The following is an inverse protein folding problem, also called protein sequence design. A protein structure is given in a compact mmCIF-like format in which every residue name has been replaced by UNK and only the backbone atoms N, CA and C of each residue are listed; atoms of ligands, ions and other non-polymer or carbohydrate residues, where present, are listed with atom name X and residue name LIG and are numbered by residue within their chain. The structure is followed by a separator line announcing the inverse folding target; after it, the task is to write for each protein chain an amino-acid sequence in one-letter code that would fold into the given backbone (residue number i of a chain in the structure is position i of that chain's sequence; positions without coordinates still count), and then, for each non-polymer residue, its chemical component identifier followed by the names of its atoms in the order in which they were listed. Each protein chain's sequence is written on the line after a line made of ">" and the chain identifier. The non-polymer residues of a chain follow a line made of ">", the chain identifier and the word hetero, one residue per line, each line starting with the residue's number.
data_IF_578465657784
#
_entry.id   IF_578465657784
#
_cell.length_a   1.000
_cell.length_b   1.000
_cell.length_c   1.000
_cell.angle_alpha   90.00
_cell.angle_beta   90.00
_cell.angle_gamma   90.00
#
_symmetry.space_group_name_H-M   'P 1'
#
loop_
_entity.id
_entity.type
_entity.pdbx_description
1 polymer ?
#
# COMPACT_ATOMS: atom_id res chain seq x y z
N UNK A 1 11.11 26.15 -21.36
CA UNK A 1 10.99 24.57 -21.50
C UNK A 1 11.05 24.27 -19.67
N UNK A 2 10.13 24.53 -18.57
CA UNK A 2 10.18 23.72 -17.50
C UNK A 2 8.95 23.23 -17.40
N UNK A 3 8.99 21.75 -16.97
CA UNK A 3 7.80 20.65 -16.77
C UNK A 3 8.15 20.71 -15.21
N UNK A 4 7.56 21.44 -14.84
CA UNK A 4 7.57 21.11 -13.45
C UNK A 4 6.21 19.92 -13.12
N UNK A 5 6.73 18.39 -13.20
CA UNK A 5 6.21 17.15 -12.56
C UNK A 5 5.56 17.58 -11.08
N UNK A 6 4.57 18.31 -10.99
CA UNK A 6 3.94 18.22 -9.48
C UNK A 6 3.42 16.80 -9.75
N UNK A 7 3.81 16.32 -8.53
CA UNK A 7 3.11 14.84 -8.01
C UNK A 7 1.44 14.81 -8.03
N UNK A 8 0.64 14.38 -8.30
CA UNK A 8 -0.68 14.25 -8.24
C UNK A 8 -0.65 13.92 -6.86
N UNK A 9 -1.61 15.00 -6.02
CA UNK A 9 -2.04 14.65 -4.83
C UNK A 9 -3.01 13.61 -4.67
N UNK A 10 -2.14 12.18 -3.90
CA UNK A 10 -2.96 11.27 -4.28
C UNK A 10 -4.31 11.40 -3.87
N UNK A 11 -5.57 11.14 -4.27
CA UNK A 11 -6.63 11.29 -3.54
C UNK A 11 -6.95 10.51 -2.07
N UNK A 12 -7.49 11.28 -1.14
CA UNK A 12 -7.69 10.75 0.20
C UNK A 12 -8.25 9.42 -0.15
N UNK A 13 -7.70 8.00 0.63
CA UNK A 13 -8.38 7.02 0.33
C UNK A 13 -9.48 7.11 1.45
N UNK A 14 -10.96 6.53 0.19
CA UNK A 14 -12.19 6.21 0.68
C UNK A 14 -12.62 5.37 2.00
N UNK A 15 -13.81 5.19 2.28
CA UNK A 15 -14.07 4.07 3.24
C UNK A 15 -13.89 2.85 3.08
N UNK A 16 -14.17 2.77 1.54
CA UNK A 16 -14.30 1.69 0.99
C UNK A 16 -12.88 0.67 0.95
N UNK A 17 -12.46 1.49 0.11
CA UNK A 17 -11.03 1.69 -0.85
C UNK A 17 -10.27 1.26 0.68
N UNK A 18 -10.51 1.97 2.20
CA UNK A 18 -9.46 1.57 3.08
C UNK A 18 -10.11 -0.01 4.34
N UNK A 19 -11.11 -0.17 3.77
CA UNK A 19 -11.48 -1.42 4.14
C UNK A 19 -10.78 -2.85 3.38
N UNK A 20 -11.10 -2.85 2.31
CA UNK A 20 -10.34 -3.85 1.49
C UNK A 20 -8.81 -3.49 2.01
N UNK A 21 -8.17 -2.46 1.72
CA UNK A 21 -6.69 -2.41 2.04
C UNK A 21 -6.42 -2.80 3.31
N UNK A 22 -7.44 -2.97 4.18
CA UNK A 22 -6.98 -3.52 5.65
C UNK A 22 -7.30 -4.77 5.89
N UNK A 23 -7.82 -5.21 4.58
CA UNK A 23 -8.55 -7.16 4.71
C UNK A 23 -7.37 -7.48 4.16
N UNK A 24 -6.83 -6.94 2.75
CA UNK A 24 -5.37 -7.94 2.47
C UNK A 24 -3.92 -7.20 3.01
N UNK A 25 -4.17 -6.44 4.12
CA UNK A 25 -2.98 -6.29 5.18
C UNK A 25 -3.09 -7.41 6.03
N UNK A 26 -4.35 -7.60 6.41
CA UNK A 26 -4.42 -8.36 7.56
C UNK A 26 -4.22 -9.98 7.23
N UNK A 27 -4.25 -10.44 5.71
CA UNK A 27 -4.26 -11.50 5.13
C UNK A 27 -2.46 -12.14 5.41
N UNK A 28 -1.99 -10.78 5.02
CA UNK A 28 -0.21 -10.83 4.54
C UNK A 28 0.40 -10.22 5.99
N UNK A 29 -0.06 -11.41 6.77
CA UNK A 29 1.28 -11.42 8.24
C UNK A 29 2.72 -10.81 8.28
N UNK A 30 3.34 -11.06 7.32
CA UNK A 30 4.41 -10.54 7.21
C UNK A 30 4.71 -8.91 7.06
N UNK A 31 4.00 -8.20 6.55
CA UNK A 31 3.79 -6.78 6.45
C UNK A 31 3.88 -5.98 8.28
N UNK A 32 3.52 -6.91 8.68
CA UNK A 32 3.41 -6.47 10.68
C UNK A 32 4.85 -7.15 11.05
N UNK A 33 5.43 -7.82 10.30
CA UNK A 33 6.54 -8.42 10.89
C UNK A 33 7.70 -7.74 11.49
N UNK A 34 8.06 -7.28 12.51
CA UNK A 34 9.18 -6.39 12.67
C UNK A 34 11.16 -6.84 12.25
N UNK A 35 10.55 -8.39 12.32
CA UNK A 35 12.13 -9.06 11.30
C UNK A 35 12.71 -7.69 9.99
N UNK A 36 13.86 -7.51 9.71
CA UNK A 36 14.44 -6.92 9.10
C UNK A 36 15.65 -7.28 7.93
N UNK A 37 15.94 -8.59 8.86
CA UNK A 37 16.69 -9.84 7.73
C UNK A 37 16.38 -9.98 6.00
N UNK A 38 17.21 -10.28 5.33
CA UNK A 38 17.14 -10.04 4.00
C UNK A 38 16.11 -10.72 3.39
N UNK A 39 16.02 -11.87 3.88
CA UNK A 39 14.87 -12.73 3.36
C UNK A 39 13.63 -12.02 3.88
N UNK A 40 12.85 -11.52 4.73
CA UNK A 40 11.75 -11.31 5.37
C UNK A 40 11.41 -9.90 4.54
N UNK A 41 12.59 -9.05 4.47
CA UNK A 41 12.27 -7.77 3.68
C UNK A 41 11.93 -8.40 1.99
N UNK A 42 12.58 -9.52 1.42
CA UNK A 42 12.60 -9.62 0.44
C UNK A 42 10.49 -10.47 -0.04
N UNK A 43 9.87 -11.13 1.26
CA UNK A 43 8.84 -11.77 1.41
C UNK A 43 8.04 -10.28 1.65
N UNK A 44 8.22 -9.50 2.48
CA UNK A 44 7.62 -8.32 2.83
C UNK A 44 7.23 -7.66 1.41
N UNK A 45 8.24 -7.36 0.25
CA UNK A 45 8.28 -7.18 -0.79
C UNK A 45 7.33 -7.80 -1.51
N UNK A 46 7.03 -9.17 -1.61
CA UNK A 46 6.12 -9.84 -2.31
C UNK A 46 4.69 -9.72 -1.77
N UNK A 47 4.71 -9.99 -0.40
CA UNK A 47 3.47 -9.45 0.19
C UNK A 47 2.88 -7.83 -0.50
N UNK A 48 3.73 -6.50 -0.45
CA UNK A 48 3.05 -5.37 -1.02
C UNK A 48 2.93 -5.63 -2.12
N UNK A 49 3.51 -6.19 -2.97
CA UNK A 49 3.10 -6.44 -4.59
C UNK A 49 1.64 -6.68 -4.41
N UNK A 50 1.40 -8.32 -3.77
CA UNK A 50 0.10 -9.14 -3.81
C UNK A 50 -1.06 -7.76 -3.11
N UNK A 51 -0.86 -7.13 -2.19
CA UNK A 51 -1.86 -5.98 -1.71
C UNK A 51 -2.18 -5.00 -2.55
N UNK A 52 -0.98 -4.90 -3.49
CA UNK A 52 -1.16 -3.84 -4.32
C UNK A 52 -1.59 -4.37 -5.62
N UNK A 53 -1.76 -5.51 -6.25
CA UNK A 53 -2.56 -5.71 -7.29
C UNK A 53 -3.64 -6.56 -7.00
N UNK A 54 -4.42 -6.81 -5.76
CA UNK A 54 -5.43 -7.12 -5.22
C UNK A 54 -5.84 -6.14 -4.90
N UNK A 55 -5.46 -4.68 -4.28
CA UNK A 55 -5.81 -3.28 -4.21
C UNK A 55 -6.64 -2.72 -5.87
N UNK A 56 -5.54 -2.98 -6.52
CA UNK A 56 -5.84 -2.00 -7.49
C UNK A 56 -6.88 -3.47 -8.40
N UNK A 57 -7.07 -4.41 -8.45
CA UNK A 57 -8.34 -5.11 -8.89
C UNK A 57 -9.51 -4.83 -8.20
N UNK A 58 -9.56 -4.59 -7.16
CA UNK A 58 -10.41 -4.50 -6.48
C UNK A 58 -11.55 -3.23 -7.25
N UNK A 59 -10.91 -2.19 -7.98
CA UNK A 59 -11.86 -1.38 -9.05
C UNK A 59 -12.27 -0.22 -8.42
N UNK A 60 -11.90 0.21 -7.01
CA UNK A 60 -13.12 0.95 -5.91
C UNK A 60 -12.28 2.35 -6.10
N UNK A 61 -11.38 2.72 -6.77
CA UNK A 61 -10.63 3.70 -6.75
C UNK A 61 -9.48 3.78 -7.94
N UNK A 62 -8.81 5.38 -8.15
CA UNK A 62 -7.85 5.30 -8.43
C UNK A 62 -6.67 4.20 -8.04
N UNK A 63 -5.87 3.50 -9.37
CA UNK A 63 -4.65 2.68 -9.20
C UNK A 63 -3.40 3.16 -8.12
N UNK A 64 -3.09 2.66 -7.30
CA UNK A 64 -1.97 2.92 -6.31
C UNK A 64 -0.83 1.73 -6.74
N UNK A 65 0.36 2.68 -6.30
CA UNK A 65 1.56 2.15 -6.44
C UNK A 65 1.90 1.75 -5.03
N UNK A 66 3.00 0.42 -4.78
CA UNK A 66 3.43 -0.01 -3.69
C UNK A 66 3.90 1.33 -2.40
N UNK A 67 4.69 2.21 -3.22
CA UNK A 67 4.87 3.19 -2.19
C UNK A 67 4.22 4.25 -1.76
N UNK A 68 2.53 4.06 -2.92
CA UNK A 68 1.62 4.72 -1.89
C UNK A 68 0.62 4.06 -0.88
N UNK A 69 0.80 3.00 -1.38
CA UNK A 69 0.54 2.18 -0.06
C UNK A 69 0.95 1.42 0.81
N UNK A 70 2.39 1.50 0.98
CA UNK A 70 3.04 1.58 2.33
C UNK A 70 3.12 3.20 3.12
N UNK A 71 3.13 4.48 2.18
CA UNK A 71 2.93 5.61 3.14
C UNK A 71 1.13 5.58 3.69
N UNK A 72 0.63 5.17 2.95
CA UNK A 72 -1.16 4.82 3.70
C UNK A 72 -1.16 4.41 4.70
N UNK A 73 -0.50 3.12 4.44
CA UNK A 73 0.03 2.29 5.79
C UNK A 73 0.14 2.72 7.26
N UNK A 74 1.82 3.56 7.46
CA UNK A 74 2.41 4.11 8.11
C UNK A 74 1.40 5.19 9.12
N UNK A 75 0.89 6.08 8.25
CA UNK A 75 -0.18 6.77 8.16
C UNK A 75 -1.49 5.90 8.89
N UNK A 76 -1.76 5.03 8.86
CA UNK A 76 -2.85 4.70 9.36
C UNK A 76 -2.43 3.33 10.62
N UNK A 77 -1.14 3.66 11.22
CA UNK A 77 -0.54 2.87 11.96
C UNK A 77 -0.38 3.42 13.22
N UNK A 78 -0.26 5.17 13.03
CA UNK A 78 0.14 6.20 14.04
C UNK A 78 -1.04 6.65 14.36
N UNK A 79 -2.74 6.30 13.70
CA UNK A 79 -3.65 6.32 14.25
C UNK A 79 -3.90 5.42 15.36
#
# INVERSE_FOLDING_TARGET
>A
MESHTATPRTSPMTAGERDIFLNLIREEKVINDRRTDRRIVVLKNHAWKRVTDGFNAAGLGPKRTIQQLKKAWERLKVK
#
